data_IF_569431886096
#
_entry.id   IF_569431886096
#
_cell.length_a   1.000
_cell.length_b   1.000
_cell.length_c   1.000
_cell.angle_alpha   90.00
_cell.angle_beta   90.00
_cell.angle_gamma   90.00
#
_symmetry.space_group_name_H-M   'P 1'
#
loop_
_entity.id
_entity.type
_entity.pdbx_description
1 polymer ?
#
# COMPACT_ATOMS: atom_id res chain seq x y z
N UNK A 1 15.49 -18.21 -11.28
CA UNK A 1 14.49 -17.03 -12.05
C UNK A 1 13.64 -16.54 -11.25
N UNK A 2 12.47 -17.98 -11.13
CA UNK A 2 11.29 -17.62 -9.80
C UNK A 2 11.44 -16.75 -8.29
N UNK A 3 12.63 -17.48 -7.44
CA UNK A 3 13.10 -17.05 -6.14
C UNK A 3 13.50 -15.28 -6.36
N UNK A 4 14.28 -15.32 -7.24
CA UNK A 4 14.42 -13.74 -7.23
C UNK A 4 13.08 -12.24 -7.70
N UNK A 5 12.59 -13.25 -8.31
CA UNK A 5 10.60 -12.77 -8.53
C UNK A 5 9.44 -12.16 -7.03
N UNK A 6 9.48 -13.42 -6.81
CA UNK A 6 8.62 -13.44 -5.85
C UNK A 6 9.36 -12.79 -4.43
N UNK A 7 10.51 -12.50 -4.78
CA UNK A 7 11.42 -11.56 -3.23
C UNK A 7 10.89 -9.94 -3.82
N UNK A 8 10.58 -9.41 -4.98
CA UNK A 8 10.65 -8.26 -5.17
C UNK A 8 9.06 -8.05 -4.99
N UNK A 9 7.82 -8.96 -5.18
CA UNK A 9 6.76 -8.73 -4.80
C UNK A 9 6.40 -8.79 -3.47
N UNK A 10 7.48 -9.35 -3.12
CA UNK A 10 7.45 -9.09 -1.23
C UNK A 10 7.75 -8.10 -1.01
N UNK A 11 9.38 -7.52 -0.81
CA UNK A 11 9.63 -6.45 -0.95
C UNK A 11 8.38 -4.93 -0.81
N UNK A 12 8.19 -5.35 -2.66
CA UNK A 12 7.05 -3.99 -2.66
C UNK A 12 5.87 -3.96 -1.84
N UNK A 13 5.09 -4.96 -1.24
CA UNK A 13 4.09 -5.84 -0.77
C UNK A 13 4.62 -5.05 1.14
N UNK A 14 5.54 -5.47 1.27
CA UNK A 14 6.07 -5.12 2.95
C UNK A 14 6.31 -3.73 2.83
N UNK A 15 7.01 -2.73 1.98
CA UNK A 15 6.67 -1.41 1.76
C UNK A 15 5.32 -0.66 1.94
N UNK A 16 4.32 -1.22 1.32
CA UNK A 16 2.80 -0.78 1.19
C UNK A 16 1.92 -1.20 2.31
N UNK A 17 2.07 -1.84 2.93
CA UNK A 17 2.04 -2.41 4.30
C UNK A 17 2.32 -1.93 5.06
N UNK A 18 4.00 -1.52 5.29
CA UNK A 18 4.31 -0.06 6.04
C UNK A 18 3.95 1.33 5.95
N UNK A 19 3.65 1.67 4.64
CA UNK A 19 3.00 2.78 4.34
C UNK A 19 1.41 3.00 4.75
N UNK A 20 0.81 1.78 4.94
CA UNK A 20 -0.39 1.99 5.08
C UNK A 20 -0.22 1.95 6.68
N UNK A 21 0.23 1.25 7.64
CA UNK A 21 0.08 1.15 8.76
C UNK A 21 0.59 2.65 9.48
N UNK A 22 1.90 3.74 8.55
CA UNK A 22 2.53 4.74 9.23
C UNK A 22 0.87 5.50 9.21
N UNK A 23 0.58 5.73 7.88
CA UNK A 23 -0.63 6.45 7.30
C UNK A 23 -1.97 6.39 8.62
N UNK A 24 -1.94 4.95 9.13
CA UNK A 24 -3.10 4.80 9.51
C UNK A 24 -2.74 5.23 11.32
N UNK A 25 -1.18 5.32 11.87
CA UNK A 25 -0.75 5.85 13.00
C UNK A 25 -0.64 7.54 12.65
N UNK A 26 -0.36 8.23 11.84
CA UNK A 26 -0.72 9.43 11.98
C UNK A 26 -2.03 10.07 12.08
N UNK A 27 -2.99 9.32 11.55
CA UNK A 27 -4.52 9.68 11.41
C UNK A 27 -4.61 9.66 12.96
N UNK A 28 -4.59 8.31 13.70
CA UNK A 28 -4.59 8.45 14.98
C UNK A 28 -3.87 9.51 15.91
N UNK A 29 -2.68 9.82 15.68
CA UNK A 29 -2.05 11.09 16.34
C UNK A 29 -3.07 12.18 15.93
N UNK A 30 -3.07 12.50 14.62
CA UNK A 30 -4.23 13.80 14.34
C UNK A 30 -5.57 13.73 14.41
N UNK A 31 -6.23 13.02 14.36
CA UNK A 31 -7.55 12.89 15.17
C UNK A 31 -7.59 13.18 16.81
N UNK A 32 -6.74 12.52 17.36
CA UNK A 32 -6.65 12.27 18.49
C UNK A 32 -6.40 13.51 19.26
N UNK A 33 -5.65 14.34 18.76
CA UNK A 33 -4.72 16.10 18.78
C UNK A 33 -5.75 17.28 18.64
N UNK A 34 -6.61 16.81 17.84
CA UNK A 34 -7.60 17.43 17.12
C UNK A 34 -8.99 17.43 17.77
N UNK A 35 -8.82 16.20 18.71
CA UNK A 35 -10.07 15.71 20.04
C UNK A 35 -9.92 16.55 20.93
N UNK A 36 -8.59 16.30 21.49
CA UNK A 36 -8.20 16.94 22.74
C UNK A 36 -8.12 18.56 22.50
N UNK A 37 -7.92 18.97 21.57
CA UNK A 37 -7.67 20.39 21.64
C UNK A 37 -9.02 21.00 21.30
N UNK A 38 -10.33 20.31 20.44
CA UNK A 38 -11.77 20.91 20.61
C UNK A 38 -12.57 20.71 21.61
N UNK A 39 -12.11 19.62 22.31
CA UNK A 39 -12.75 18.97 23.58
C UNK A 39 -12.99 20.02 24.90
N UNK A 40 -11.09 20.46 24.81
CA UNK A 40 -10.81 21.52 26.04
C UNK A 40 -11.90 22.99 25.76
N UNK A 41 -12.31 23.25 24.67
CA UNK A 41 -12.84 24.77 24.41
C UNK A 41 -14.47 24.52 24.27
N UNK A 42 -14.78 23.13 24.25
CA UNK A 42 -16.32 22.76 23.57
C UNK A 42 -17.00 22.34 25.29
N UNK A 43 -18.05 23.30 25.50
CA UNK A 43 -18.37 22.79 27.20
C UNK A 43 -19.83 22.08 26.85
N UNK A 44 -20.39 22.25 25.56
CA UNK A 44 -21.91 21.63 25.69
C UNK A 44 -21.29 20.00 25.24
N UNK A 45 -22.05 19.33 26.61
CA UNK A 45 -22.09 17.73 26.38
C UNK A 45 -22.34 17.11 25.10
N UNK A 46 -23.48 17.36 24.87
CA UNK A 46 -24.24 17.20 23.39
C UNK A 46 -22.96 16.69 22.07
N UNK A 47 -22.40 17.91 22.08
CA UNK A 47 -21.39 17.95 21.33
C UNK A 47 -20.67 17.40 20.94
N UNK A 48 -19.82 17.29 22.70
CA UNK A 48 -18.92 16.25 22.81
C UNK A 48 -19.29 15.29 22.24
N UNK A 49 -20.31 14.52 22.62
CA UNK A 49 -20.52 13.13 21.92
C UNK A 49 -20.77 12.78 21.29
N UNK A 50 -21.21 13.77 20.36
CA UNK A 50 -21.15 13.74 18.52
C UNK A 50 -19.49 14.07 18.83
N UNK A 51 -18.79 14.66 18.97
CA UNK A 51 -17.15 14.70 18.41
C UNK A 51 -16.95 13.23 19.03
N UNK A 52 -17.18 12.67 20.11
CA UNK A 52 -16.30 11.27 20.36
C UNK A 52 -17.03 10.17 19.55
N UNK A 53 -18.04 10.43 19.32
CA UNK A 53 -18.68 8.83 17.68
C UNK A 53 -17.78 9.60 16.80
N UNK A 54 -18.23 10.46 16.58
CA UNK A 54 -17.38 10.62 14.89
C UNK A 54 -16.04 10.55 14.83
N UNK A 55 -14.78 10.53 16.03
CA UNK A 55 -13.81 10.24 15.84
C UNK A 55 -13.40 8.83 16.36
N UNK A 56 -14.10 8.25 17.00
CA UNK A 56 -14.42 6.65 17.15
C UNK A 56 -14.65 6.16 16.01
N UNK A 57 -15.84 6.69 14.98
CA UNK A 57 -16.21 5.89 13.85
C UNK A 57 -14.63 6.01 12.74
N UNK A 58 -14.76 7.21 12.60
CA UNK A 58 -13.45 7.46 11.78
C UNK A 58 -12.16 6.60 11.76
N UNK A 59 -11.51 6.51 13.24
CA UNK A 59 -10.83 5.42 13.56
C UNK A 59 -10.96 3.86 13.64
N UNK A 60 -12.19 3.48 13.79
CA UNK A 60 -12.41 2.36 14.21
C UNK A 60 -12.70 1.56 12.15
N UNK A 61 -13.06 2.78 12.03
CA UNK A 61 -13.06 2.03 9.97
C UNK A 61 -12.12 2.04 9.13
N UNK A 62 -11.64 3.20 9.68
CA UNK A 62 -10.26 2.98 9.06
C UNK A 62 -9.12 1.70 9.58
N UNK A 63 -9.45 1.55 11.06
CA UNK A 63 -8.30 0.54 11.30
C UNK A 63 -8.97 -0.65 10.44
N UNK A 64 -10.27 -1.06 10.87
CA UNK A 64 -10.87 -2.62 9.84
C UNK A 64 -10.59 -2.41 8.54
N UNK A 65 -10.42 -1.20 7.62
CA UNK A 65 -10.27 -1.37 6.15
C UNK A 65 -8.98 -1.50 6.59
N UNK A 66 -7.97 -1.31 6.90
CA UNK A 66 -6.53 -1.68 6.92
C UNK A 66 -6.65 -2.61 7.14
N UNK A 67 -7.04 -3.61 7.80
CA UNK A 67 -6.96 -4.79 8.83
C UNK A 67 -7.59 -5.70 7.65
N UNK A 68 -8.61 -5.39 7.45
CA UNK A 68 -8.85 -6.02 6.05
C UNK A 68 -8.04 -6.81 4.70
N UNK A 69 -7.69 -5.11 4.11
CA UNK A 69 -6.52 -4.94 3.33
C UNK A 69 -5.53 -6.40 3.56
N UNK A 70 -5.02 -5.93 5.16
CA UNK A 70 -4.24 -7.23 5.57
C UNK A 70 -4.38 -8.68 5.54
N UNK A 71 -5.76 -8.69 5.60
CA UNK A 71 -6.50 -10.30 5.95
C UNK A 71 -6.60 -10.83 4.60
N UNK A 72 -7.36 -10.18 3.61
CA UNK A 72 -7.77 -10.73 2.44
C UNK A 72 -6.62 -11.06 1.75
N UNK A 73 -5.57 -9.89 1.26
CA UNK A 73 -4.53 -9.72 0.82
C UNK A 73 -3.54 -11.42 1.16
N UNK A 74 -3.69 -12.68 1.88
CA UNK A 74 -2.96 -13.28 1.90
C UNK A 74 -3.57 -14.65 0.98
N UNK A 75 -4.68 -14.44 0.53
CA UNK A 75 -5.25 -15.50 -0.69
C UNK A 75 -5.09 -14.56 -1.90
N UNK A 76 -5.06 -13.52 -2.42
CA UNK A 76 -5.22 -12.84 -3.59
C UNK A 76 -3.70 -12.54 -4.09
N UNK A 77 -2.57 -11.84 -3.30
CA UNK A 77 -1.19 -12.02 -3.68
C UNK A 77 -0.73 -12.76 -4.90
N UNK A 78 -1.09 -13.72 -5.09
CA UNK A 78 -0.17 -15.10 -5.61
C UNK A 78 -1.12 -14.91 -7.23
N UNK A 79 -1.99 -14.16 -7.38
CA UNK A 79 -3.16 -14.44 -8.21
C UNK A 79 -2.52 -13.18 -9.12
N UNK A 80 -2.71 -11.99 -8.37
CA UNK A 80 -2.52 -10.22 -9.03
C UNK A 80 -0.86 -10.07 -9.36
N UNK A 81 -0.20 -10.59 -8.04
CA UNK A 81 1.18 -10.34 -8.94
C UNK A 81 1.85 -10.76 -9.76
N UNK A 82 1.33 -12.49 -10.07
CA UNK A 82 1.80 -13.78 -10.81
C UNK A 82 1.56 -13.07 -12.45
N UNK A 83 0.58 -12.14 -12.57
CA UNK A 83 0.35 -11.45 -14.11
C UNK A 83 0.84 -10.12 -14.51
N UNK A 84 1.38 -9.40 -13.48
CA UNK A 84 1.92 -7.81 -13.54
C UNK A 84 2.93 -8.20 -13.70
N UNK A 85 3.84 -9.54 -13.01
CA UNK A 85 5.44 -9.47 -13.36
C UNK A 85 5.47 -10.29 -14.70
N UNK A 86 4.74 -11.10 -15.47
CA UNK A 86 4.47 -11.74 -16.65
C UNK A 86 5.04 -10.50 -17.24
N UNK A 87 4.20 -9.48 -17.45
CA UNK A 87 4.44 -8.49 -18.83
C UNK A 87 5.26 -7.57 -18.25
N UNK A 88 5.70 -7.32 -17.21
CA UNK A 88 7.44 -6.65 -16.72
C UNK A 88 8.42 -7.59 -17.31
N UNK A 89 8.35 -8.59 -17.26
CA UNK A 89 9.46 -9.48 -18.10
C UNK A 89 9.16 -9.67 -19.33
N UNK A 90 8.28 -9.89 -19.69
CA UNK A 90 8.08 -9.59 -21.58
C UNK A 90 8.22 -8.17 -22.05
N UNK A 91 7.87 -7.22 -21.05
CA UNK A 91 8.56 -5.54 -21.82
C UNK A 91 9.96 -5.59 -21.66
N UNK A 92 10.81 -6.54 -20.80
CA UNK A 92 12.02 -6.81 -20.65
C UNK A 92 12.91 -7.42 -21.64
N UNK A 93 11.99 -8.59 -22.08
CA UNK A 93 12.60 -9.47 -23.51
C UNK A 93 12.90 -8.49 -24.92
N UNK A 94 11.91 -7.35 -25.01
CA UNK A 94 11.37 -6.85 -25.83
C UNK A 94 12.31 -5.83 -25.68
N UNK A 95 12.76 -5.32 -24.84
CA UNK A 95 13.82 -3.91 -24.63
C UNK A 95 15.03 -4.81 -24.60
N UNK A 96 15.21 -6.02 -24.50
CA UNK A 96 16.70 -6.91 -24.62
C UNK A 96 16.85 -7.34 -26.48
N UNK A 97 15.99 -8.10 -27.01
CA UNK A 97 15.98 -8.31 -28.57
C UNK A 97 16.05 -6.92 -29.39
N UNK A 98 16.30 -5.90 -29.43
CA UNK A 98 16.72 -4.43 -30.14
C UNK A 98 18.00 -4.14 -29.78
N UNK A 99 18.73 -4.41 -28.48
CA UNK A 99 20.04 -4.68 -28.34
C UNK A 99 21.06 -5.61 -29.12
N UNK A 100 20.42 -6.75 -28.75
CA UNK A 100 21.11 -8.14 -29.49
C UNK A 100 21.31 -8.02 -30.87
N UNK A 101 19.93 -7.56 -31.74
CA UNK A 101 19.95 -6.95 -32.62
C UNK A 101 21.07 -5.99 -33.69
N UNK A 102 21.64 -4.97 -32.63
CA UNK A 102 22.76 -3.66 -32.84
C UNK A 102 23.52 -4.49 -33.11
N UNK A 103 23.95 -5.17 -31.92
CA UNK A 103 25.16 -5.83 -31.24
C UNK A 103 25.68 -6.70 -32.20
N UNK A 104 24.81 -7.76 -33.03
CA UNK A 104 24.86 -9.08 -34.44
C UNK A 104 25.03 -7.79 -35.48
N UNK A 105 24.32 -7.27 -35.63
CA UNK A 105 24.08 -5.88 -36.98
C UNK A 105 25.86 -5.19 -37.29
N UNK A 106 26.53 -4.85 -35.66
CA UNK A 106 27.61 -4.39 -35.78
C UNK A 106 28.51 -5.42 -36.32
N UNK A 107 28.35 -6.71 -35.81
CA UNK A 107 29.65 -7.97 -35.86
C UNK A 107 29.39 -8.50 -36.87
N UNK A 108 28.69 -8.34 -37.88
CA UNK A 108 29.06 -8.80 -39.36
C UNK A 108 29.50 -7.90 -40.05
N UNK A 109 30.95 -8.32 -40.61
CA UNK A 109 32.06 -7.72 -41.37
C UNK A 109 31.44 -6.74 -42.60
#
# INVERSE_FOLDING_TARGET
MEHAMRRRIEAMFVRDRRMARIALLLLWVTLGYVYIAVTAYTSDPAVRIALSIGVGAVLVFNTASIFAMVRHYKDDKDHIYGLDIRHLDENRARKAEPADMKDEALARP
#
